data_IF_865412700965
#
_entry.id   IF_865412700965
#
_cell.length_a   1.000
_cell.length_b   1.000
_cell.length_c   1.000
_cell.angle_alpha   90.00
_cell.angle_beta   90.00
_cell.angle_gamma   90.00
#
_symmetry.space_group_name_H-M   'P 1'
#
loop_
_entity.id
_entity.type
_entity.pdbx_description
1 polymer ?
#
# COMPACT_ATOMS: atom_id res chain seq x y z
N UNK A 1 17.05 -10.23 18.78
CA UNK A 1 17.17 -10.14 17.56
C UNK A 1 18.07 -9.07 17.42
N UNK A 2 19.42 -9.38 16.58
CA UNK A 2 20.29 -8.06 16.45
C UNK A 2 20.23 -7.13 15.37
N UNK A 3 20.55 -5.92 15.82
CA UNK A 3 20.39 -4.82 14.55
C UNK A 3 20.88 -5.44 13.43
N UNK A 4 21.94 -6.19 12.85
CA UNK A 4 21.82 -6.40 11.97
C UNK A 4 21.37 -7.20 11.13
N UNK A 5 20.59 -8.01 11.73
CA UNK A 5 19.51 -9.10 11.20
C UNK A 5 18.24 -8.46 11.23
N UNK A 6 18.33 -7.16 11.42
CA UNK A 6 17.20 -6.36 10.76
C UNK A 6 17.28 -5.78 9.56
N UNK A 7 18.60 -5.08 9.66
CA UNK A 7 19.03 -4.54 8.92
C UNK A 7 19.51 -4.81 7.11
N UNK A 8 19.89 -6.55 7.33
CA UNK A 8 19.85 -7.37 6.52
C UNK A 8 18.50 -7.99 5.90
N UNK A 9 17.87 -7.75 6.68
CA UNK A 9 15.81 -8.32 5.81
C UNK A 9 15.81 -6.74 5.63
N UNK A 10 16.10 -5.84 5.83
CA UNK A 10 15.73 -4.59 4.97
C UNK A 10 16.51 -4.35 3.94
N UNK A 11 17.44 -4.83 3.67
CA UNK A 11 18.42 -4.91 2.36
C UNK A 11 18.18 -5.89 1.17
N UNK A 12 17.44 -7.10 1.52
CA UNK A 12 17.06 -8.48 1.15
C UNK A 12 15.88 -8.81 0.30
N UNK A 13 15.05 -7.15 0.88
CA UNK A 13 13.35 -7.40 0.17
C UNK A 13 13.62 -6.43 -1.14
N UNK A 14 12.70 -6.96 -1.80
CA UNK A 14 12.58 -6.57 -3.73
C UNK A 14 12.82 -4.92 -3.22
N UNK A 15 13.34 -4.63 -4.06
CA UNK A 15 13.31 -3.11 -4.96
C UNK A 15 11.91 -3.20 -5.20
N UNK A 16 10.81 -3.16 -4.82
CA UNK A 16 9.27 -2.62 -5.45
C UNK A 16 9.49 -1.66 -5.75
N UNK A 17 9.31 -0.85 -6.42
CA UNK A 17 9.76 1.16 -6.67
C UNK A 17 9.02 1.59 -5.21
N UNK A 18 7.66 1.33 -4.59
CA UNK A 18 6.76 1.56 -3.51
C UNK A 18 7.59 0.97 -2.47
N UNK A 19 8.89 0.58 -1.65
CA UNK A 19 8.50 0.21 -0.31
C UNK A 19 8.21 1.75 0.48
N UNK A 20 6.42 1.03 0.61
CA UNK A 20 5.61 1.99 1.43
C UNK A 20 6.31 1.77 3.53
N UNK A 21 6.66 2.46 4.01
CA UNK A 21 7.52 2.75 4.90
C UNK A 21 6.60 1.67 6.63
N UNK A 22 7.35 0.62 7.06
CA UNK A 22 6.81 0.19 8.62
C UNK A 22 5.97 0.95 9.38
N UNK A 23 5.90 2.44 9.03
CA UNK A 23 5.15 3.47 10.13
C UNK A 23 3.74 3.19 9.63
N UNK A 24 2.77 2.84 10.98
CA UNK A 24 1.30 2.61 10.78
C UNK A 24 0.52 3.69 10.02
N UNK A 25 1.04 5.16 10.64
CA UNK A 25 0.12 6.47 10.56
C UNK A 25 1.20 7.54 9.56
N UNK A 26 0.85 7.94 8.69
CA UNK A 26 1.56 9.29 8.00
C UNK A 26 0.30 10.66 8.18
N UNK A 27 1.27 11.60 8.09
CA UNK A 27 0.55 12.80 7.69
C UNK A 27 0.36 13.08 6.27
N UNK A 28 -0.33 14.32 5.94
CA UNK A 28 -0.62 14.43 4.53
C UNK A 28 0.46 14.22 4.01
N UNK A 29 1.59 15.28 4.14
CA UNK A 29 3.19 15.34 3.91
C UNK A 29 4.00 14.35 3.72
N UNK A 30 3.70 12.89 4.90
CA UNK A 30 4.46 11.92 4.68
C UNK A 30 3.77 10.50 3.70
N UNK A 31 2.39 10.93 3.38
CA UNK A 31 1.57 10.53 2.51
C UNK A 31 2.35 10.63 1.34
N UNK A 32 2.45 12.24 0.74
CA UNK A 32 2.59 12.26 -0.14
C UNK A 32 4.02 12.21 -0.96
N UNK A 33 4.87 12.23 0.07
CA UNK A 33 6.28 11.68 0.02
C UNK A 33 6.35 10.33 -0.91
N UNK A 34 5.75 9.35 0.15
CA UNK A 34 5.28 7.89 -0.08
C UNK A 34 5.00 7.70 -1.89
N UNK A 35 3.53 8.37 -1.97
CA UNK A 35 2.66 8.62 -3.10
C UNK A 35 3.45 9.49 -4.55
N UNK A 36 4.60 9.72 -4.12
CA UNK A 36 5.40 10.82 -5.19
C UNK A 36 4.49 11.99 -5.25
N UNK A 37 3.49 12.65 -4.47
CA UNK A 37 2.61 13.20 -5.00
C UNK A 37 2.76 14.48 -3.87
N UNK A 38 2.67 15.87 -4.48
CA UNK A 38 2.79 17.26 -3.19
C UNK A 38 1.45 16.96 -2.29
N UNK A 39 1.72 17.49 -1.07
CA UNK A 39 0.80 17.51 0.36
C UNK A 39 -0.63 17.85 0.01
N UNK A 40 -0.82 18.59 -1.04
CA UNK A 40 -2.24 19.87 -1.15
C UNK A 40 -3.12 18.73 -2.16
N UNK A 41 -2.24 17.91 -3.22
CA UNK A 41 -3.14 16.69 -4.08
C UNK A 41 -3.73 15.44 -3.43
N UNK A 42 -2.87 15.17 -2.24
CA UNK A 42 -2.83 14.41 -1.18
C UNK A 42 -3.93 14.53 -0.53
N UNK A 43 -4.31 15.90 0.00
CA UNK A 43 -5.09 16.22 0.72
C UNK A 43 -6.21 16.23 -0.01
N UNK A 44 -6.58 16.86 -1.17
CA UNK A 44 -7.68 16.87 -2.08
C UNK A 44 -8.16 15.37 -2.56
N UNK A 45 -6.93 14.45 -2.35
CA UNK A 45 -7.78 13.05 -2.95
C UNK A 45 -8.22 12.46 -1.30
N UNK A 46 -7.76 12.96 -0.17
CA UNK A 46 -8.56 12.48 0.97
C UNK A 46 -9.65 13.41 1.28
N UNK A 47 -9.98 14.84 1.25
CA UNK A 47 -11.50 15.12 1.05
C UNK A 47 -12.47 14.68 0.19
N UNK A 48 -12.24 14.18 -1.38
CA UNK A 48 -12.63 13.43 -2.01
C UNK A 48 -13.09 12.15 -2.03
N UNK A 49 -12.69 11.31 -0.73
CA UNK A 49 -12.75 10.39 -0.11
C UNK A 49 -12.09 9.25 -1.01
N UNK A 50 -11.12 9.67 -1.88
CA UNK A 50 -10.35 8.88 -2.63
C UNK A 50 -8.94 8.08 -2.13
N UNK A 51 -8.45 9.08 -1.01
CA UNK A 51 -7.63 8.69 -0.29
C UNK A 51 -8.38 8.37 0.84
N UNK A 52 -8.24 7.12 2.26
CA UNK A 52 -9.05 6.78 3.22
C UNK A 52 -8.14 7.43 4.24
N UNK A 53 -8.60 8.04 5.24
CA UNK A 53 -8.26 7.71 6.68
C UNK A 53 -9.09 8.57 7.61
N UNK A 54 -7.87 8.72 8.82
CA UNK A 54 -8.58 9.48 10.09
C UNK A 54 -8.46 10.79 10.37
N UNK A 55 -9.13 11.90 10.33
CA UNK A 55 -9.52 12.80 10.77
C UNK A 55 -9.97 13.19 12.25
N UNK A 56 -8.66 13.90 12.55
CA UNK A 56 -9.08 13.89 13.98
C UNK A 56 -9.28 15.92 14.36
N UNK A 57 -10.26 16.07 15.08
CA UNK A 57 -10.68 17.86 14.85
C UNK A 57 -10.62 18.08 16.47
N UNK A 58 -9.73 19.09 17.19
CA UNK A 58 -9.15 19.55 18.52
C UNK A 58 -10.05 20.30 19.20
N UNK A 59 -11.22 20.71 17.78
CA UNK A 59 -12.54 21.64 18.72
C UNK A 59 -12.15 22.75 18.16
N UNK A 60 -12.98 24.32 18.69
CA UNK A 60 -12.94 25.60 18.32
C UNK A 60 -11.76 26.43 17.91
N UNK A 61 -11.63 26.44 16.44
CA UNK A 61 -10.06 27.60 15.76
C UNK A 61 -8.71 26.48 15.89
N UNK A 62 -8.76 24.74 16.42
CA UNK A 62 -7.97 24.08 16.20
C UNK A 62 -7.74 23.80 14.99
N UNK A 63 -6.61 23.23 14.59
CA UNK A 63 -6.48 23.00 13.19
C UNK A 63 -6.79 21.25 12.96
N UNK A 64 -7.81 20.87 11.92
CA UNK A 64 -7.84 19.74 11.67
C UNK A 64 -6.98 18.70 11.59
N UNK A 65 -6.66 17.54 12.59
CA UNK A 65 -5.54 16.42 11.76
C UNK A 65 -5.90 15.63 10.77
N UNK A 66 -5.24 15.30 10.07
CA UNK A 66 -5.84 14.08 9.19
C UNK A 66 -4.40 13.21 8.88
N UNK A 67 -4.62 11.93 9.15
CA UNK A 67 -3.72 11.20 9.37
C UNK A 67 -4.29 9.88 8.61
N UNK A 68 -3.11 9.32 7.13
CA UNK A 68 -3.17 7.80 6.70
C UNK A 68 -2.93 7.06 7.32
N UNK A 69 -3.71 6.01 7.19
CA UNK A 69 -3.15 4.00 7.56
C UNK A 69 -2.09 3.81 6.97
N UNK A 70 -1.19 3.44 6.91
CA UNK A 70 -0.36 2.56 5.91
C UNK A 70 -1.24 1.64 4.95
N UNK A 71 -2.40 0.89 5.42
CA UNK A 71 -2.77 -0.14 4.35
C UNK A 71 -4.07 0.65 3.44
N UNK A 72 -4.09 2.11 3.69
CA UNK A 72 -5.06 3.25 2.69
C UNK A 72 -3.85 3.63 1.97
N UNK A 73 -2.31 3.68 2.16
CA UNK A 73 -1.11 4.32 1.18
C UNK A 73 -1.45 2.66 0.12
N UNK A 74 -0.99 1.57 0.40
CA UNK A 74 -0.93 0.71 -0.02
C UNK A 74 -2.01 0.12 -0.84
N UNK A 75 -3.82 0.27 -0.99
CA UNK A 75 -4.56 0.26 -1.32
C UNK A 75 -4.46 1.55 -2.64
N UNK A 76 -4.36 2.69 -1.79
CA UNK A 76 -4.42 3.55 -2.66
C UNK A 76 -3.51 3.59 -4.25
N UNK A 77 -2.35 3.07 -4.18
CA UNK A 77 -1.30 2.83 -5.09
C UNK A 77 -1.58 1.63 -5.94
N UNK A 78 -2.18 0.56 -5.31
CA UNK A 78 -2.71 -0.83 -5.87
C UNK A 78 -3.87 -0.44 -7.06
N UNK A 79 -4.68 0.28 -6.51
CA UNK A 79 -5.79 1.21 -7.31
C UNK A 79 -5.40 1.82 -8.45
N UNK A 80 -4.65 2.49 -8.12
CA UNK A 80 -4.00 3.44 -9.41
C UNK A 80 -2.90 3.09 -10.29
N UNK A 81 -2.48 1.99 -10.09
CA UNK A 81 -1.41 1.32 -11.24
C UNK A 81 -2.28 1.38 -12.00
N UNK A 82 -0.97 2.13 -13.15
CA UNK A 82 -1.68 1.78 -14.74
C UNK A 82 -0.32 0.82 -15.39
N UNK A 83 -0.02 -0.33 -14.56
CA UNK A 83 0.51 -1.53 -15.17
C UNK A 83 0.02 -2.19 -15.79
N UNK A 84 0.23 -2.78 -16.69
CA UNK A 84 -0.28 -3.90 -17.90
C UNK A 84 -0.66 -5.02 -16.63
N UNK A 85 -1.99 -5.79 -17.05
CA UNK A 85 -1.55 -6.86 -16.36
C UNK A 85 -0.58 -8.21 -16.08
N UNK A 86 -0.22 -7.90 -17.15
CA UNK A 86 1.25 -8.69 -17.19
C UNK A 86 2.22 -8.03 -16.42
N UNK A 87 2.72 -6.82 -16.36
CA UNK A 87 3.16 -6.16 -15.39
C UNK A 87 2.78 -6.10 -13.98
N UNK A 88 1.80 -6.02 -13.90
CA UNK A 88 1.54 -6.47 -12.33
C UNK A 88 1.36 -7.54 -11.55
N UNK A 89 1.45 -8.48 -12.88
CA UNK A 89 1.17 -10.11 -12.31
C UNK A 89 2.88 -10.35 -11.94
N UNK A 90 3.83 -9.90 -12.95
CA UNK A 90 4.94 -9.65 -12.76
C UNK A 90 5.84 -9.18 -11.09
N UNK A 91 5.12 -8.38 -10.54
CA UNK A 91 5.76 -7.55 -9.79
C UNK A 91 4.82 -8.29 -8.49
N UNK A 92 3.36 -9.11 -8.56
CA UNK A 92 2.87 -9.54 -7.68
C UNK A 92 3.83 -10.82 -7.45
N UNK A 93 4.15 -11.68 -8.64
CA UNK A 93 4.91 -13.02 -8.61
C UNK A 93 6.51 -12.43 -8.18
N UNK A 94 7.29 -11.81 -8.23
CA UNK A 94 8.31 -11.03 -7.57
C UNK A 94 8.31 -11.08 -6.55
N UNK A 95 6.98 -10.42 -5.32
CA UNK A 95 7.10 -10.33 -4.37
C UNK A 95 7.10 -11.63 -3.38
N UNK A 96 6.24 -12.59 -4.12
CA UNK A 96 6.10 -14.16 -3.29
C UNK A 96 7.10 -14.67 -2.11
N UNK A 97 7.93 -14.74 -3.37
CA UNK A 97 9.23 -15.38 -2.23
C UNK A 97 9.36 -14.76 -1.21
N UNK A 98 9.21 -14.08 -0.67
CA UNK A 98 9.52 -13.00 0.56
C UNK A 98 7.95 -13.36 1.76
N UNK A 99 6.99 -13.91 1.41
CA UNK A 99 6.48 -13.76 2.33
C UNK A 99 6.06 -15.59 2.64
N UNK A 100 5.52 -15.61 4.35
CA UNK A 100 5.53 -16.80 4.89
C UNK A 100 4.35 -17.93 4.05
N UNK A 101 5.33 -19.05 4.00
CA UNK A 101 3.93 -20.56 3.18
C UNK A 101 2.68 -20.57 3.84
N UNK A 102 2.55 -19.88 4.91
CA UNK A 102 0.87 -19.75 4.94
C UNK A 102 0.19 -18.52 4.06
N UNK A 103 0.49 -17.61 4.11
CA UNK A 103 0.25 -16.22 3.31
C UNK A 103 0.59 -16.83 2.07
N UNK A 104 1.13 -17.16 1.44
CA UNK A 104 1.11 -17.59 0.53
C UNK A 104 -0.01 -18.92 -0.27
N UNK A 105 -0.06 -19.78 0.31
CA UNK A 105 -1.34 -20.88 0.06
C UNK A 105 -2.49 -19.62 0.46
N UNK A 106 -2.60 -18.68 1.45
CA UNK A 106 -3.79 -17.83 1.44
C UNK A 106 -4.16 -16.96 0.07
N UNK A 107 -3.10 -16.38 -0.46
CA UNK A 107 -3.20 -16.22 -2.07
C UNK A 107 -3.30 -16.97 -3.10
N UNK A 108 -2.89 -18.23 -2.98
CA UNK A 108 -3.14 -18.97 -4.06
C UNK A 108 -4.29 -19.85 -4.12
N UNK A 109 -5.56 -19.60 -2.82
CA UNK A 109 -6.64 -20.06 -2.68
C UNK A 109 -7.28 -19.13 -3.24
N UNK A 110 -7.49 -17.82 -2.85
CA UNK A 110 -8.16 -16.53 -3.13
C UNK A 110 -7.83 -16.13 -4.33
N UNK A 111 -7.09 -17.02 -5.63
CA UNK A 111 -6.65 -16.84 -6.76
C UNK A 111 -7.48 -17.98 -7.33
N UNK A 112 -7.34 -18.69 -6.92
CA UNK A 112 -7.80 -19.74 -7.61
C UNK A 112 -9.67 -19.64 -7.55
N UNK A 113 -9.75 -19.33 -6.47
CA UNK A 113 -11.27 -19.16 -6.03
C UNK A 113 -11.62 -17.95 -7.27
N UNK A 114 -11.01 -16.78 -7.39
CA UNK A 114 -11.45 -15.85 -8.26
C UNK A 114 -11.20 -16.50 -9.83
N UNK A 115 -10.32 -17.28 -10.37
CA UNK A 115 -10.15 -17.63 -11.30
C UNK A 115 -11.40 -18.56 -11.33
N UNK A 116 -11.92 -19.35 -10.99
CA UNK A 116 -12.91 -20.26 -11.48
C UNK A 116 -14.35 -19.22 -11.33
N UNK A 117 -14.81 -18.21 -10.33
CA UNK A 117 -15.20 -17.47 -10.42
C UNK A 117 -15.75 -16.43 -11.33
N UNK A 118 -14.67 -16.37 -12.14
CA UNK A 118 -15.05 -15.45 -13.37
C UNK A 118 -14.62 -15.90 -14.43
N UNK A 119 -15.60 -15.79 -15.11
CA UNK A 119 -15.73 -16.32 -16.80
C UNK A 119 -14.56 -15.73 -17.81
N UNK A 120 -13.77 -16.31 -18.22
CA UNK A 120 -12.65 -16.66 -19.56
C UNK A 120 -13.07 -14.58 -20.12
N UNK A 121 -13.10 -13.87 -20.00
CA UNK A 121 -13.84 -12.97 -20.79
C UNK A 121 -12.99 -12.75 -22.05
N UNK A 122 -13.84 -13.19 -23.03
CA UNK A 122 -13.17 -13.13 -24.49
C UNK A 122 -13.26 -12.26 -24.71
#
# INVERSE_FOLDING_TARGET
MSARTRQAAEQATLALPFRVPPQEWFTLRQAGAVLGLAESTVEKLYDKGELTGHRHNAGRGERDHKRVPRAALIAYLIRTADYTDESFADLYCAALPHLPAATLLRIARQANRLAIEQPLSR
#
